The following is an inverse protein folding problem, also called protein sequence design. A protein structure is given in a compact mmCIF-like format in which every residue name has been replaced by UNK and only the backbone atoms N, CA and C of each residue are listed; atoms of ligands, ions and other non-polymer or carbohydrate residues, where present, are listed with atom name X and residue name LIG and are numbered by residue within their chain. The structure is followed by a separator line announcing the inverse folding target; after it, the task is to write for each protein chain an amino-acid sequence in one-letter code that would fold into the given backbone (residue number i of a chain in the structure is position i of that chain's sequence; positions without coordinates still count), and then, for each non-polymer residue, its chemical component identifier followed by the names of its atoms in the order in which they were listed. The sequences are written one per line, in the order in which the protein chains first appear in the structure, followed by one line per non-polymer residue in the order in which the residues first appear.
data_IF_259036788668
#
_entry.id   IF_259036788668
#
_cell.length_a   1.000
_cell.length_b   1.000
_cell.length_c   1.000
_cell.angle_alpha   90.00
_cell.angle_beta   90.00
_cell.angle_gamma   90.00
#
_symmetry.space_group_name_H-M   'P 1'
#
loop_
_entity.id
_entity.type
_entity.pdbx_description
1 polymer ?
#
# COMPACT_ATOMS: atom_id res chain seq x y z
N UNK A 1 42.11 -16.71 -2.70
CA UNK A 1 41.67 -15.76 -3.13
C UNK A 1 41.19 -15.83 -4.54
N UNK A 2 39.87 -15.66 -4.92
CA UNK A 2 38.73 -15.24 -5.79
C UNK A 2 38.16 -14.45 -5.93
N UNK A 3 38.26 -13.00 -5.95
CA UNK A 3 37.49 -11.96 -6.05
C UNK A 3 36.46 -12.08 -6.99
N UNK A 4 35.22 -12.61 -6.77
CA UNK A 4 33.93 -12.44 -6.81
C UNK A 4 32.78 -11.06 -6.98
N UNK A 5 33.31 -9.99 -7.70
CA UNK A 5 32.70 -8.93 -7.84
C UNK A 5 31.96 -9.32 -8.51
N UNK A 6 30.74 -9.83 -8.98
CA UNK A 6 29.30 -9.38 -9.32
C UNK A 6 29.36 -7.91 -9.17
N UNK A 7 28.73 -7.40 -10.42
CA UNK A 7 28.56 -5.70 -10.02
C UNK A 7 27.35 -6.07 -8.97
N UNK A 8 27.31 -4.75 -7.67
CA UNK A 8 26.55 -5.05 -6.73
C UNK A 8 25.41 -4.54 -7.34
N UNK A 9 23.91 -5.15 -7.40
CA UNK A 9 23.02 -4.25 -7.49
C UNK A 9 22.76 -3.54 -6.92
N UNK A 10 22.91 -2.77 -6.19
CA UNK A 10 23.20 -1.19 -5.14
C UNK A 10 22.48 0.27 -5.86
N UNK A 11 22.67 0.10 -7.17
CA UNK A 11 22.43 1.39 -7.75
C UNK A 11 20.88 1.12 -8.51
N UNK A 12 20.72 -0.48 -8.44
CA UNK A 12 19.03 -0.43 -9.48
C UNK A 12 18.30 0.41 -9.33
N UNK A 13 17.81 0.73 -7.99
CA UNK A 13 16.80 1.62 -7.53
C UNK A 13 17.36 2.66 -7.36
N UNK A 14 18.45 3.02 -7.62
CA UNK A 14 18.67 4.99 -7.82
C UNK A 14 18.20 5.46 -8.75
N UNK A 15 17.64 6.83 -9.05
CA UNK A 15 16.92 6.93 -9.83
C UNK A 15 15.66 6.82 -9.89
N UNK A 16 15.10 6.05 -9.45
CA UNK A 16 13.60 5.77 -10.55
C UNK A 16 12.60 6.82 -9.26
N UNK A 17 11.70 7.59 -10.19
CA UNK A 17 10.74 8.55 -9.59
C UNK A 17 9.40 7.80 -9.32
N UNK A 18 9.31 6.54 -9.52
CA UNK A 18 7.87 6.31 -9.07
C UNK A 18 8.76 4.24 -9.06
N UNK A 19 8.44 4.09 -7.73
CA UNK A 19 8.11 1.77 -8.04
C UNK A 19 6.44 1.32 -7.94
N UNK A 20 6.49 0.81 -8.77
CA UNK A 20 5.06 -0.03 -8.45
C UNK A 20 5.02 -1.45 -8.58
N UNK A 21 4.87 -2.10 -6.98
CA UNK A 21 4.97 -3.15 -6.55
C UNK A 21 3.48 -3.92 -6.20
N UNK A 22 3.31 -5.12 -6.97
CA UNK A 22 2.59 -6.63 -6.52
C UNK A 22 3.25 -7.19 -5.49
N UNK A 23 2.13 -6.84 -4.49
CA UNK A 23 2.43 -8.12 -3.16
C UNK A 23 1.17 -9.06 -3.20
N UNK A 24 1.96 -10.08 -3.24
CA UNK A 24 0.85 -11.51 -3.13
C UNK A 24 1.17 -11.79 -1.62
N UNK A 25 0.73 -11.21 -0.81
CA UNK A 25 -0.05 -11.57 0.83
C UNK A 25 -0.91 -12.16 1.18
N UNK A 26 -0.85 -13.51 2.38
CA UNK A 26 -1.24 -13.86 2.55
C UNK A 26 -2.00 -13.77 4.04
N UNK A 27 -3.22 -13.36 4.92
CA UNK A 27 -3.60 -12.84 5.77
C UNK A 27 -3.55 -14.34 6.82
N UNK A 28 -2.73 -13.66 8.00
CA UNK A 28 -2.56 -14.98 8.99
C UNK A 28 -3.96 -15.24 9.39
N UNK A 29 -3.84 -16.16 10.44
CA UNK A 29 -5.22 -15.89 11.31
C UNK A 29 -5.46 -14.95 12.34
N UNK A 30 -7.12 -14.75 11.83
CA UNK A 30 -7.53 -13.29 13.13
C UNK A 30 -6.62 -12.23 12.42
N UNK A 31 -5.99 -12.08 11.40
CA UNK A 31 -5.28 -11.05 10.97
C UNK A 31 -5.81 -10.86 9.36
N UNK A 32 -5.65 -9.49 9.00
CA UNK A 32 -6.24 -9.04 7.90
C UNK A 32 -7.04 -7.51 8.30
N UNK A 33 -7.16 -6.57 6.56
CA UNK A 33 -7.88 -5.79 6.82
C UNK A 33 -9.46 -6.33 6.60
N UNK A 34 -10.28 -5.31 7.49
CA UNK A 34 -11.94 -5.07 7.19
C UNK A 34 -12.29 -4.70 6.31
N UNK A 35 -12.50 -5.56 4.99
CA UNK A 35 -12.95 -5.59 4.02
C UNK A 35 -14.38 -4.90 4.24
N UNK A 36 -14.92 -5.22 4.90
CA UNK A 36 -16.81 -4.92 4.91
C UNK A 36 -16.48 -3.69 5.59
N UNK A 37 -15.96 -3.51 6.39
CA UNK A 37 -16.32 -1.76 7.20
C UNK A 37 -15.08 -0.66 6.26
N UNK A 38 -14.52 -1.52 5.65
CA UNK A 38 -13.42 -0.47 4.62
C UNK A 38 -14.66 -0.15 3.43
N UNK A 39 -15.77 -0.83 2.79
CA UNK A 39 -16.72 -0.72 1.79
C UNK A 39 -17.36 0.28 2.61
N UNK A 40 -18.17 -0.54 3.65
CA UNK A 40 -19.37 0.54 4.11
C UNK A 40 -18.50 1.62 4.26
N UNK A 41 -17.67 2.79 5.05
CA UNK A 41 -17.04 3.69 4.77
C UNK A 41 -16.79 4.18 3.33
N UNK A 42 -16.45 3.34 2.58
CA UNK A 42 -16.40 4.14 0.90
C UNK A 42 -17.35 4.42 0.74
N UNK A 43 -18.39 3.65 0.76
CA UNK A 43 -20.31 3.67 0.21
C UNK A 43 -20.46 5.13 0.87
N UNK A 44 -20.55 5.04 2.06
CA UNK A 44 -21.06 6.75 3.13
C UNK A 44 -20.22 7.64 2.49
N UNK A 45 -18.51 7.46 2.28
CA UNK A 45 -18.33 8.79 1.35
C UNK A 45 -18.87 9.22 0.20
N UNK A 46 -19.14 7.96 -0.90
CA UNK A 46 -19.61 8.06 -2.23
C UNK A 46 -21.12 8.89 -2.18
N UNK A 47 -21.76 8.97 -0.80
CA UNK A 47 -23.00 9.49 -0.69
C UNK A 47 -22.88 10.59 -0.36
N UNK A 48 -21.73 10.76 0.44
CA UNK A 48 -21.81 12.65 1.21
C UNK A 48 -21.70 13.78 -0.12
N UNK A 49 -21.29 13.29 -0.72
CA UNK A 49 -20.87 14.34 -2.31
C UNK A 49 -19.58 14.73 -1.87
N UNK A 50 -19.08 14.95 -0.56
CA UNK A 50 -17.55 15.64 -0.67
C UNK A 50 -16.71 14.58 -1.42
N UNK A 51 -15.79 15.83 -1.79
CA UNK A 51 -14.80 15.24 -2.66
C UNK A 51 -13.79 14.83 -2.32
N UNK A 52 -13.55 15.02 -0.70
CA UNK A 52 -12.52 15.17 0.17
C UNK A 52 -12.45 13.43 0.04
N UNK A 53 -11.46 12.63 0.55
CA UNK A 53 -11.22 11.90 1.24
C UNK A 53 -11.27 11.66 2.67
N UNK A 54 -11.42 10.44 3.62
CA UNK A 54 -11.55 9.92 5.05
C UNK A 54 -10.13 10.04 5.44
N UNK A 55 -9.94 10.13 6.15
CA UNK A 55 -8.52 9.87 7.01
C UNK A 55 -9.16 8.14 7.96
N UNK A 56 -8.21 7.32 7.70
CA UNK A 56 -8.76 6.28 8.83
C UNK A 56 -7.05 5.51 8.93
N UNK A 57 -7.88 4.98 10.34
CA UNK A 57 -6.28 4.47 10.82
C UNK A 57 -6.70 2.94 10.37
N UNK A 58 -4.73 2.57 10.07
CA UNK A 58 -5.09 0.97 9.76
C UNK A 58 -3.59 0.72 10.10
N UNK A 59 -3.47 -0.61 11.09
CA UNK A 59 -2.18 -1.41 11.32
C UNK A 59 -1.09 -0.58 12.01
N UNK A 60 -1.60 0.70 12.57
CA UNK A 60 -1.06 1.75 12.83
C UNK A 60 -0.45 2.60 12.38
N UNK A 61 -0.77 3.13 10.63
CA UNK A 61 -0.80 3.86 10.27
C UNK A 61 -2.38 4.79 9.59
N UNK A 62 -1.76 5.81 9.31
CA UNK A 62 -2.86 6.75 9.21
C UNK A 62 -3.07 6.60 7.26
N UNK A 63 -3.82 6.40 6.88
CA UNK A 63 -4.27 6.36 5.16
C UNK A 63 -5.79 7.50 4.92
N UNK A 64 -5.85 7.44 3.86
CA UNK A 64 -6.62 8.27 3.36
C UNK A 64 -7.61 7.66 2.38
N UNK A 65 -8.59 7.20 2.60
CA UNK A 65 -9.61 6.66 2.14
C UNK A 65 -10.58 7.48 1.21
N UNK A 66 -10.26 6.90 -0.49
CA UNK A 66 -10.84 7.30 -1.20
C UNK A 66 -12.23 6.89 -1.90
N UNK A 67 -13.15 7.94 -2.36
CA UNK A 67 -14.38 7.29 -2.39
C UNK A 67 -14.75 6.20 -3.69
N UNK A 68 -13.71 6.49 -4.60
CA UNK A 68 -13.58 5.95 -5.98
C UNK A 68 -12.52 4.56 -5.64
N UNK A 69 -12.51 3.37 -6.69
CA UNK A 69 -12.05 2.62 -7.29
C UNK A 69 -11.03 2.98 -8.18
N UNK A 70 -9.58 2.39 -8.33
CA UNK A 70 -8.54 2.50 -9.12
C UNK A 70 -8.99 1.97 -10.54
N UNK A 71 -8.69 3.27 -11.65
CA UNK A 71 -9.21 2.80 -13.25
C UNK A 71 -8.64 1.65 -13.43
N UNK A 72 -7.88 0.59 -12.52
CA UNK A 72 -7.88 -1.19 -12.89
C UNK A 72 -8.75 -2.10 -12.17
N UNK A 73 -9.94 -0.80 -11.90
CA UNK A 73 -11.37 -1.78 -11.24
C UNK A 73 -10.90 -2.56 -9.61
N UNK A 74 -9.69 -1.94 -9.31
CA UNK A 74 -9.84 -2.27 -7.50
C UNK A 74 -10.12 -1.33 -6.64
N UNK A 75 -11.08 -2.07 -5.80
CA UNK A 75 -12.34 -1.28 -5.21
C UNK A 75 -11.76 -0.02 -3.97
N UNK A 76 -10.62 -0.42 -3.61
CA UNK A 76 -10.19 0.28 -2.11
C UNK A 76 -9.41 1.12 -2.36
N UNK A 77 -8.74 2.08 -2.38
CA UNK A 77 -7.65 3.40 -2.71
C UNK A 77 -7.54 3.85 -1.29
N UNK A 78 -6.02 3.34 -1.23
CA UNK A 78 -5.90 3.89 -0.14
C UNK A 78 -4.41 4.96 -0.26
N UNK A 79 -4.21 6.00 0.45
CA UNK A 79 -3.15 7.02 0.59
C UNK A 79 -2.34 7.76 1.45
N UNK A 80 -1.45 7.89 1.76
CA UNK A 80 -0.70 8.33 2.64
C UNK A 80 0.55 9.28 1.56
N UNK A 81 1.43 10.29 2.63
CA UNK A 81 2.43 10.71 1.97
C UNK A 81 3.37 10.00 1.20
N UNK A 82 3.79 9.06 1.66
CA UNK A 82 4.54 7.84 0.90
C UNK A 82 4.09 7.11 0.02
N UNK A 83 2.89 6.68 0.14
CA UNK A 83 2.60 5.06 -1.09
C UNK A 83 1.23 5.20 -0.85
N UNK A 84 0.82 5.52 -2.42
CA UNK A 84 -1.29 5.06 -2.54
C UNK A 84 -0.68 3.17 -3.02
N UNK A 85 -2.07 2.85 -1.78
CA UNK A 85 -2.48 1.08 -1.69
C UNK A 85 -3.86 1.29 -2.63
N UNK A 86 -3.72 -0.01 -3.81
CA UNK A 86 -4.78 -0.58 -4.01
C UNK A 86 -5.25 -1.97 -4.14
N UNK A 87 -6.56 -2.10 -3.50
CA UNK A 87 -6.99 -3.50 -3.26
C UNK A 87 -8.18 -3.68 -3.35
N UNK A 88 -8.46 -4.83 -3.93
CA UNK A 88 -10.11 -5.44 -3.69
C UNK A 88 -9.85 -7.19 -2.76
N UNK A 89 -10.71 -7.27 -2.00
CA UNK A 89 -10.58 -8.75 -1.28
C UNK A 89 -10.53 -9.77 -1.70
N UNK A 90 -10.64 -9.89 -3.42
CA UNK A 90 -10.58 -11.33 -4.34
C UNK A 90 -9.65 -10.98 -5.68
N UNK A 91 -9.01 -9.99 -5.34
CA UNK A 91 -7.24 -9.40 -6.06
C UNK A 91 -6.46 -10.53 -6.10
N UNK A 92 -5.85 -10.68 -6.92
CA UNK A 92 -4.38 -11.57 -7.44
C UNK A 92 -3.89 -10.80 -7.92
N UNK A 93 -2.20 -10.01 -7.77
CA UNK A 93 -1.94 -9.76 -6.48
C UNK A 93 -2.47 -8.96 -5.27
N UNK A 94 -2.76 -9.67 -3.87
CA UNK A 94 -3.22 -8.62 -2.86
C UNK A 94 -3.23 -7.37 -3.32
N UNK A 95 -2.04 -6.73 -2.97
CA UNK A 95 -2.28 -5.64 -2.85
C UNK A 95 -1.44 -4.81 -4.48
N UNK A 96 -1.78 -3.73 -4.80
CA UNK A 96 -0.81 -3.08 -5.71
C UNK A 96 -0.80 -2.09 -5.21
N UNK A 97 0.68 -1.58 -4.96
CA UNK A 97 1.02 -0.18 -4.27
C UNK A 97 2.22 0.73 -5.28
N UNK A 98 1.81 1.64 -5.03
CA UNK A 98 3.06 2.82 -5.69
C UNK A 98 3.63 3.86 -4.83
N UNK A 99 4.89 3.36 -4.89
CA UNK A 99 6.16 4.67 -4.37
C UNK A 99 6.35 6.17 -4.65
N UNK A 100 5.95 6.81 -4.09
CA UNK A 100 5.63 8.67 -4.52
C UNK A 100 6.99 8.73 -4.54
N UNK A 101 7.82 9.69 -5.83
CA UNK A 101 9.32 10.02 -5.73
C UNK A 101 9.69 11.17 -4.81
N UNK A 102 8.94 11.90 -4.03
CA UNK A 102 9.70 12.14 -2.71
C UNK A 102 9.86 11.66 -1.69
N UNK A 103 8.44 10.08 -1.58
CA UNK A 103 8.75 9.19 -0.57
C UNK A 103 10.73 8.32 -0.82
N UNK A 104 10.42 8.14 -2.00
CA UNK A 104 11.45 7.46 -2.35
C UNK A 104 12.95 8.03 -1.92
N UNK A 105 13.05 9.66 -2.13
CA UNK A 105 14.27 10.25 -1.81
C UNK A 105 14.60 9.90 -0.95
N UNK A 106 12.97 10.28 0.21
CA UNK A 106 13.49 9.88 2.02
C UNK A 106 14.19 9.00 2.14
N UNK A 107 13.71 7.56 1.82
CA UNK A 107 13.36 6.20 2.67
C UNK A 107 14.22 5.52 1.52
N UNK A 108 14.65 5.51 0.23
CA UNK A 108 14.58 4.53 -0.75
C UNK A 108 13.67 3.47 -0.63
N UNK A 109 13.29 2.57 -2.29
CA UNK A 109 12.77 1.98 -2.64
C UNK A 109 13.06 0.45 -1.63
N UNK A 110 13.69 0.08 -1.14
CA UNK A 110 14.28 -1.01 -0.30
C UNK A 110 13.48 -0.48 0.91
N UNK A 111 13.58 0.52 1.64
CA UNK A 111 13.27 0.89 3.19
C UNK A 111 11.89 1.26 3.06
N UNK A 112 11.08 1.76 1.94
CA UNK A 112 9.70 1.65 1.44
C UNK A 112 8.77 0.60 1.47
N UNK A 113 9.57 -0.67 0.85
CA UNK A 113 9.57 -2.00 0.96
C UNK A 113 9.03 -2.42 2.13
N UNK A 114 10.21 -2.13 2.64
CA UNK A 114 10.48 -2.90 4.37
C UNK A 114 9.37 -2.45 5.50
N UNK A 115 8.80 -1.21 5.08
CA UNK A 115 7.77 -0.42 5.76
C UNK A 115 6.68 -1.07 5.21
N UNK A 116 6.28 -1.06 4.12
CA UNK A 116 5.07 -1.55 3.80
C UNK A 116 4.71 -3.09 4.30
N UNK A 117 5.84 -3.99 4.16
CA UNK A 117 5.61 -5.13 4.66
C UNK A 117 5.57 -5.09 5.95
N UNK A 118 5.92 -4.41 6.91
CA UNK A 118 6.01 -4.74 8.65
C UNK A 118 4.99 -3.56 8.50
N UNK A 119 4.08 -3.10 8.06
CA UNK A 119 2.65 -2.68 7.81
C UNK A 119 1.66 -3.28 7.90
N UNK A 120 1.83 -4.11 6.66
CA UNK A 120 0.99 -5.07 6.18
C UNK A 120 1.23 -6.88 7.26
N UNK A 121 2.13 -6.94 8.19
CA UNK A 121 2.33 -8.11 9.00
C UNK A 121 2.13 -7.70 10.44
N UNK A 122 1.90 -6.21 10.35
CA UNK A 122 1.35 -5.32 11.75
C UNK A 122 -0.55 -5.06 11.49
N UNK A 123 -0.98 -5.15 10.61
CA UNK A 123 -2.33 -5.07 10.18
C UNK A 123 -2.80 -6.42 11.35
N UNK A 124 -3.29 -6.23 12.82
CA UNK A 124 -3.46 -6.79 13.94
C UNK A 124 -4.87 -5.94 13.80
N UNK A 125 -5.54 -7.73 13.36
CA UNK A 125 -7.11 -7.31 13.41
C UNK A 125 -7.61 -5.78 14.06
N UNK A 126 -8.24 -4.69 13.12
CA UNK A 126 -9.61 -4.23 13.51
C UNK A 126 -10.53 -5.38 13.73
N UNK A 127 -10.61 -6.30 14.78
CA UNK A 127 -12.31 -7.05 15.19
C UNK A 127 -12.91 -6.24 15.89
#
# INVERSE_FOLDING_TARGET
MSDSTAPGFELLLQEHDIIECAYYLQAGRGQGLDFERLTIEQEALRQSKSKDPKPVALGGAEFLLHRYGSSSALPIVLENADMTIQRGEYNSPSFFVTYRSEALWRNSGQGLHQRFLDWASDSIAWL
#
